data_IF_960727712741
#
_entry.id   IF_960727712741
#
_cell.length_a   1.000
_cell.length_b   1.000
_cell.length_c   1.000
_cell.angle_alpha   90.00
_cell.angle_beta   90.00
_cell.angle_gamma   90.00
#
_symmetry.space_group_name_H-M   'P 1'
#
loop_
_entity.id
_entity.type
_entity.pdbx_description
1 polymer ?
#
# COMPACT_ATOMS: atom_id res chain seq x y z
N UNK A 1 21.39 -11.16 -15.87
CA UNK A 1 21.82 -11.34 -17.01
C UNK A 1 21.59 -10.20 -17.79
N UNK A 2 20.64 -9.81 -18.60
CA UNK A 2 20.26 -8.67 -19.55
C UNK A 2 21.81 -7.72 -18.98
N UNK A 3 21.44 -6.82 -18.10
CA UNK A 3 22.03 -5.60 -17.81
C UNK A 3 23.48 -6.51 -17.71
N UNK A 4 23.87 -7.20 -17.23
CA UNK A 4 25.52 -7.61 -17.43
C UNK A 4 25.90 -7.69 -19.12
N UNK A 5 25.02 -8.09 -19.41
CA UNK A 5 25.23 -8.42 -21.21
C UNK A 5 25.13 -6.99 -21.67
N UNK A 6 24.31 -5.77 -21.24
CA UNK A 6 24.49 -4.45 -22.07
C UNK A 6 25.48 -3.49 -21.13
N UNK A 7 25.83 -3.84 -20.34
CA UNK A 7 27.07 -3.78 -19.78
C UNK A 7 28.61 -3.88 -20.50
N UNK A 8 28.47 -5.54 -20.81
CA UNK A 8 29.55 -5.77 -21.67
C UNK A 8 29.89 -5.52 -22.74
N UNK A 9 28.50 -5.23 -23.80
CA UNK A 9 28.74 -5.10 -25.37
C UNK A 9 28.80 -3.18 -24.81
N UNK A 10 28.41 -2.63 -23.91
CA UNK A 10 29.07 -0.54 -24.01
C UNK A 10 30.38 -0.55 -23.53
N UNK A 11 31.11 -1.82 -23.11
CA UNK A 11 32.58 -1.68 -22.72
C UNK A 11 33.44 -2.26 -23.91
N UNK A 12 32.98 -2.85 -24.24
CA UNK A 12 33.83 -3.69 -25.50
C UNK A 12 33.05 -3.09 -27.11
N UNK A 13 32.00 -1.80 -27.41
CA UNK A 13 31.58 -1.33 -28.29
C UNK A 13 31.10 -2.11 -29.44
N UNK A 14 31.11 -3.93 -28.94
CA UNK A 14 30.89 -4.67 -29.74
C UNK A 14 28.91 -4.60 -30.11
N UNK A 15 28.91 -5.15 -31.36
CA UNK A 15 27.08 -4.97 -31.59
C UNK A 15 25.93 -4.71 -31.38
N UNK A 16 26.50 -3.02 -31.93
CA UNK A 16 25.46 -1.72 -31.00
C UNK A 16 24.08 -2.10 -31.31
N UNK A 17 23.80 -2.63 -32.43
CA UNK A 17 22.53 -3.31 -32.71
C UNK A 17 21.64 -4.21 -31.49
N UNK A 18 22.59 -5.00 -31.67
CA UNK A 18 22.64 -5.89 -30.18
C UNK A 18 21.90 -5.04 -28.79
N UNK A 19 22.98 -4.39 -28.33
CA UNK A 19 23.03 -3.24 -27.07
C UNK A 19 21.67 -2.11 -26.89
N UNK A 20 21.18 -1.82 -28.46
CA UNK A 20 20.05 -1.01 -28.54
C UNK A 20 18.67 -1.66 -28.59
N UNK A 21 18.63 -2.95 -29.11
CA UNK A 21 17.39 -4.03 -28.89
C UNK A 21 17.62 -4.38 -27.24
N UNK A 22 18.30 -4.79 -26.57
CA UNK A 22 18.67 -5.07 -25.04
C UNK A 22 18.37 -3.57 -24.31
N UNK A 23 18.74 -2.53 -24.53
CA UNK A 23 18.34 -1.28 -23.71
C UNK A 23 16.69 -1.48 -23.71
N UNK A 24 16.22 -1.14 -25.21
CA UNK A 24 14.68 -0.60 -25.52
C UNK A 24 14.04 -1.93 -24.99
N UNK A 25 14.45 -3.21 -25.08
CA UNK A 25 13.68 -3.93 -24.39
C UNK A 25 13.88 -4.24 -22.88
N UNK A 26 14.76 -3.67 -22.10
CA UNK A 26 14.65 -3.84 -20.70
C UNK A 26 14.31 -2.22 -20.15
N UNK A 27 13.67 -1.72 -21.04
CA UNK A 27 13.31 -0.49 -20.64
C UNK A 27 11.48 -0.63 -20.24
N UNK A 28 10.95 -0.92 -20.83
CA UNK A 28 10.01 -1.90 -20.53
C UNK A 28 9.74 -3.23 -19.08
N UNK A 29 10.18 -4.08 -19.99
CA UNK A 29 10.83 -5.47 -19.37
C UNK A 29 11.15 -5.69 -18.10
N UNK A 30 12.64 -4.82 -17.88
CA UNK A 30 13.03 -4.82 -16.82
C UNK A 30 12.66 -4.02 -15.46
N UNK A 31 12.77 -2.40 -16.27
CA UNK A 31 12.47 -1.46 -15.92
C UNK A 31 11.22 -0.90 -15.05
N UNK A 32 10.30 -0.59 -16.29
CA UNK A 32 8.47 -0.12 -15.94
C UNK A 32 7.81 -1.02 -15.08
N UNK A 33 8.44 -2.69 -15.28
CA UNK A 33 7.11 -3.42 -15.16
C UNK A 33 7.62 -4.39 -13.41
N UNK A 34 8.95 -3.92 -12.92
CA UNK A 34 9.00 -4.65 -12.02
C UNK A 34 8.53 -3.57 -10.51
N UNK A 35 7.79 -4.56 -9.88
CA UNK A 35 7.24 -3.64 -8.76
C UNK A 35 8.16 -3.43 -7.86
N UNK A 36 8.98 -3.93 -8.02
CA UNK A 36 10.08 -3.50 -6.74
C UNK A 36 10.15 -3.63 -5.23
N UNK A 37 9.37 -5.34 -5.42
CA UNK A 37 8.30 -5.79 -4.08
C UNK A 37 9.36 -6.98 -3.62
N UNK A 38 10.48 -6.89 -4.16
CA UNK A 38 11.57 -7.89 -3.37
C UNK A 38 11.37 -9.24 -3.51
N UNK A 39 10.35 -9.98 -3.76
CA UNK A 39 9.84 -10.92 -3.68
C UNK A 39 10.74 -12.15 -4.83
N UNK A 40 11.58 -11.44 -5.67
CA UNK A 40 12.56 -12.35 -6.29
C UNK A 40 13.80 -12.89 -5.40
N UNK A 41 14.21 -12.06 -4.37
CA UNK A 41 14.49 -12.63 -3.51
C UNK A 41 14.52 -13.97 -2.48
N UNK A 42 13.07 -14.24 -1.96
CA UNK A 42 12.40 -14.93 -1.45
C UNK A 42 12.28 -16.39 -2.09
N UNK A 43 12.26 -16.10 -3.49
CA UNK A 43 12.33 -17.16 -4.41
C UNK A 43 13.83 -17.60 -4.91
N UNK A 44 14.78 -16.59 -4.97
CA UNK A 44 16.05 -16.77 -5.41
C UNK A 44 17.31 -17.69 -3.90
N UNK A 45 17.96 -19.26 -4.02
CA UNK A 45 18.51 -19.50 -3.00
C UNK A 45 19.23 -19.02 -2.91
N UNK A 46 20.09 -17.99 -3.61
CA UNK A 46 21.25 -16.84 -3.13
C UNK A 46 21.10 -15.69 -2.62
N UNK A 47 19.10 -15.43 -2.21
CA UNK A 47 19.03 -14.21 -1.68
C UNK A 47 18.87 -13.09 -2.46
N UNK A 48 19.31 -13.29 -3.80
CA UNK A 48 19.30 -11.96 -4.74
C UNK A 48 17.88 -11.04 -4.74
N UNK A 49 18.17 -9.93 -4.28
CA UNK A 49 17.16 -8.65 -4.51
C UNK A 49 17.40 -8.13 -6.19
N UNK A 50 16.79 -8.27 -7.12
CA UNK A 50 16.82 -7.80 -8.20
C UNK A 50 16.10 -6.29 -8.22
N UNK A 51 15.56 -5.73 -7.01
CA UNK A 51 14.98 -4.63 -7.22
C UNK A 51 15.83 -3.50 -6.66
N UNK A 52 16.87 -4.06 -5.88
CA UNK A 52 17.88 -2.79 -5.38
C UNK A 52 18.25 -2.56 -6.47
N UNK A 53 19.05 -3.01 -7.57
CA UNK A 53 19.33 -3.04 -9.10
C UNK A 53 18.04 -2.20 -9.98
N UNK A 54 17.29 -2.55 -9.69
CA UNK A 54 16.25 -1.65 -10.10
C UNK A 54 16.31 -0.51 -9.81
N UNK A 55 16.21 -0.27 -8.59
CA UNK A 55 16.40 1.27 -7.88
C UNK A 55 17.61 1.90 -7.88
N UNK A 56 18.44 1.22 -8.34
CA UNK A 56 19.34 2.14 -8.86
C UNK A 56 19.58 2.59 -10.37
N UNK A 57 19.16 1.83 -11.36
CA UNK A 57 18.94 1.89 -12.86
C UNK A 57 17.86 3.44 -12.90
N UNK A 58 17.22 3.57 -11.87
CA UNK A 58 16.06 4.27 -11.89
C UNK A 58 16.77 5.82 -11.51
N UNK A 59 17.88 5.37 -10.55
CA UNK A 59 17.84 6.66 -10.01
C UNK A 59 19.07 7.32 -10.97
N UNK A 60 20.02 6.39 -11.66
CA UNK A 60 20.73 6.31 -12.55
C UNK A 60 20.26 7.32 -13.60
N UNK A 61 18.91 7.44 -14.12
CA UNK A 61 17.81 7.99 -15.55
C UNK A 61 17.62 8.93 -14.62
N UNK A 62 17.64 9.52 -13.35
CA UNK A 62 16.98 10.68 -12.61
C UNK A 62 18.29 11.35 -11.77
N UNK A 63 19.11 11.78 -12.62
CA UNK A 63 19.93 12.63 -12.04
C UNK A 63 19.76 13.65 -11.44
N UNK A 64 20.57 14.86 -10.81
CA UNK A 64 20.10 15.95 -10.08
C UNK A 64 20.17 16.73 -10.74
N UNK A 65 19.20 17.64 -11.11
CA UNK A 65 19.49 18.26 -11.58
C UNK A 65 18.22 18.29 -13.05
N UNK A 66 18.31 17.08 -13.08
CA UNK A 66 16.79 17.05 -14.26
C UNK A 66 15.35 17.06 -14.02
N UNK A 67 14.61 17.40 -15.31
CA UNK A 67 13.26 18.10 -14.84
C UNK A 67 12.06 16.90 -13.84
N UNK A 68 12.79 15.83 -13.86
CA UNK A 68 12.07 14.63 -13.25
C UNK A 68 12.94 14.74 -11.76
N UNK A 69 13.93 14.84 -11.80
CA UNK A 69 14.16 15.27 -10.35
C UNK A 69 13.84 16.32 -9.45
N UNK A 70 14.00 17.22 -10.13
CA UNK A 70 12.77 19.08 -9.66
C UNK A 70 11.67 18.90 -9.30
N UNK A 71 10.86 17.64 -10.55
CA UNK A 71 9.58 17.57 -10.16
C UNK A 71 9.42 16.56 -8.84
N UNK A 72 10.07 15.73 -8.89
CA UNK A 72 10.31 14.63 -7.56
C UNK A 72 10.20 15.69 -6.14
N UNK A 73 11.42 16.43 -6.18
CA UNK A 73 12.02 17.48 -5.26
C UNK A 73 10.85 18.38 -4.75
N UNK A 74 10.89 19.10 -5.80
CA UNK A 74 9.19 20.16 -5.81
C UNK A 74 7.83 18.79 -4.95
N UNK A 75 7.75 17.68 -5.14
CA UNK A 75 6.53 17.11 -4.73
C UNK A 75 7.09 17.16 -3.20
N UNK A 76 7.94 16.74 -2.90
CA UNK A 76 8.61 16.52 -1.72
C UNK A 76 8.29 17.45 -0.66
N UNK A 77 9.05 18.78 -1.09
CA UNK A 77 8.67 19.91 -0.34
C UNK A 77 7.23 20.69 -0.14
N UNK A 78 6.13 20.51 -1.24
CA UNK A 78 5.23 20.73 -1.12
C UNK A 78 3.83 19.70 -0.76
N UNK A 79 4.40 18.81 0.07
CA UNK A 79 3.87 17.55 -0.40
C UNK A 79 2.13 17.47 0.38
N UNK A 80 1.73 18.53 1.50
CA UNK A 80 0.47 18.40 1.53
C UNK A 80 -0.49 18.93 0.38
N UNK A 81 0.39 19.95 -0.32
CA UNK A 81 -0.41 21.12 -1.01
C UNK A 81 -1.02 20.13 -2.10
N UNK A 82 0.09 19.12 -2.63
CA UNK A 82 0.09 18.18 -3.45
C UNK A 82 -1.13 17.08 -3.05
N UNK A 83 -0.88 16.65 -1.98
CA UNK A 83 -2.38 16.07 -1.24
C UNK A 83 -3.70 16.46 -1.69
N UNK A 84 -3.83 17.91 -0.88
CA UNK A 84 -4.84 18.40 -1.27
C UNK A 84 -5.73 18.49 -2.02
N UNK A 85 -4.56 19.08 -3.71
CA UNK A 85 -5.43 18.71 -4.84
C UNK A 85 -5.48 17.49 -5.64
N UNK A 86 -5.05 16.46 -4.53
CA UNK A 86 -5.58 15.27 -5.56
C UNK A 86 -7.12 14.73 -5.07
N UNK A 87 -7.40 15.52 -4.14
CA UNK A 87 -8.98 15.39 -2.95
C UNK A 87 -10.48 15.70 -4.24
N UNK A 88 -10.31 16.52 -4.87
CA UNK A 88 -11.05 17.33 -5.96
C UNK A 88 -11.18 15.88 -7.43
N UNK A 89 -9.94 16.16 -7.49
CA UNK A 89 -9.75 15.26 -8.46
C UNK A 89 -10.32 13.62 -8.23
N UNK A 90 -10.53 13.03 -6.90
CA UNK A 90 -10.90 11.50 -6.60
C UNK A 90 -12.36 11.82 -6.42
N UNK A 91 -13.01 13.33 -5.92
CA UNK A 91 -14.24 13.56 -6.24
C UNK A 91 -15.30 13.64 -7.38
N UNK A 92 -14.19 14.12 -8.05
CA UNK A 92 -15.17 14.29 -9.42
C UNK A 92 -14.99 13.12 -9.67
N UNK A 93 -13.93 12.53 -10.25
CA UNK A 93 -14.10 11.13 -10.84
C UNK A 93 -15.13 10.15 -9.91
N UNK A 94 -15.25 10.10 -8.39
CA UNK A 94 -16.67 9.89 -8.23
C UNK A 94 -17.88 9.68 -7.98
N UNK A 95 -18.20 10.84 -8.67
CA UNK A 95 -19.41 11.59 -9.13
C UNK A 95 -19.48 11.21 -10.86
N UNK A 96 -18.46 11.28 -11.04
CA UNK A 96 -18.87 10.75 -12.53
C UNK A 96 -18.89 8.94 -12.58
N UNK A 97 -18.26 8.94 -11.75
CA UNK A 97 -19.01 7.18 -11.32
C UNK A 97 -20.21 7.07 -11.18
N UNK A 98 -20.80 7.82 -10.35
CA UNK A 98 -21.77 7.29 -9.82
C UNK A 98 -23.32 7.95 -11.11
N UNK A 99 -22.78 8.71 -12.13
CA UNK A 99 -23.72 9.29 -12.98
C UNK A 99 -23.27 8.00 -14.49
N UNK A 100 -21.84 7.75 -14.90
CA UNK A 100 -21.63 7.20 -16.25
C UNK A 100 -22.02 5.59 -15.90
N UNK A 101 -22.04 5.05 -14.21
CA UNK A 101 -21.87 3.43 -13.95
C UNK A 101 -20.87 3.08 -14.02
N UNK A 102 -20.48 1.75 -13.44
CA UNK A 102 -18.99 0.82 -13.96
C UNK A 102 -18.55 0.95 -15.17
N UNK A 103 -19.43 0.48 -16.19
CA UNK A 103 -19.04 0.59 -17.48
C UNK A 103 -18.70 1.71 -17.96
N UNK A 104 -19.18 2.50 -18.03
CA UNK A 104 -19.11 4.15 -18.62
C UNK A 104 -17.55 4.46 -18.22
N UNK A 105 -17.04 4.37 -17.10
CA UNK A 105 -15.79 4.69 -15.89
C UNK A 105 -14.87 3.91 -16.89
N UNK A 106 -15.15 2.73 -16.45
CA UNK A 106 -14.15 1.60 -17.43
C UNK A 106 -13.58 1.90 -18.66
N UNK A 107 -14.74 2.32 -19.69
CA UNK A 107 -14.77 2.83 -21.41
C UNK A 107 -13.62 3.94 -21.45
N UNK A 108 -14.00 4.97 -20.22
CA UNK A 108 -13.69 6.23 -20.07
C UNK A 108 -12.40 6.21 -20.29
N UNK A 109 -12.19 5.44 -18.61
CA UNK A 109 -11.02 5.25 -18.14
C UNK A 109 -9.82 4.77 -19.25
N UNK A 110 -10.45 3.27 -19.90
CA UNK A 110 -9.36 2.93 -20.40
C UNK A 110 -9.17 3.76 -22.11
N UNK A 111 -10.00 4.95 -22.55
CA UNK A 111 -9.61 5.71 -23.45
C UNK A 111 -8.48 6.43 -23.25
N UNK A 112 -8.69 6.99 -21.81
CA UNK A 112 -8.09 8.49 -21.46
C UNK A 112 -6.45 7.97 -21.00
N UNK A 113 -6.31 6.41 -20.74
CA UNK A 113 -5.73 5.44 -20.51
C UNK A 113 -4.55 5.45 -21.56
N UNK A 114 -5.28 5.31 -22.71
CA UNK A 114 -4.17 5.39 -23.97
C UNK A 114 -3.41 6.31 -24.21
N UNK A 115 -4.19 7.71 -23.45
CA UNK A 115 -3.60 9.09 -23.82
C UNK A 115 -2.50 9.10 -23.13
N UNK A 116 -2.07 8.20 -22.31
CA UNK A 116 -1.54 8.27 -21.04
C UNK A 116 -1.63 8.66 -19.55
N UNK A 117 -2.83 9.33 -19.14
CA UNK A 117 -3.63 9.04 -18.22
C UNK A 117 -3.78 7.80 -17.54
N UNK A 118 -3.64 8.12 -15.66
CA UNK A 118 -3.49 6.91 -15.09
C UNK A 118 -4.66 6.19 -14.62
N UNK A 119 -4.70 4.72 -14.85
CA UNK A 119 -5.93 4.25 -15.07
C UNK A 119 -6.53 4.29 -13.88
N UNK A 120 -8.29 4.73 -14.35
CA UNK A 120 -9.29 4.83 -12.79
C UNK A 120 -9.89 3.12 -13.42
N UNK A 121 -10.32 3.09 -12.06
CA UNK A 121 -11.06 1.45 -12.01
C UNK A 121 -12.17 2.04 -10.93
N UNK A 122 -13.83 0.93 -11.20
CA UNK A 122 -14.90 1.20 -10.48
C UNK A 122 -14.54 1.03 -8.99
N UNK A 123 -13.32 0.48 -8.60
CA UNK A 123 -12.72 0.37 -6.88
C UNK A 123 -11.76 1.33 -6.28
N UNK A 124 -11.86 2.43 -7.23
CA UNK A 124 -11.22 3.45 -7.09
C UNK A 124 -11.89 3.94 -5.39
N UNK A 125 -10.89 4.27 -4.50
CA UNK A 125 -11.89 4.84 -2.91
C UNK A 125 -12.38 6.36 -3.33
N UNK A 126 -13.10 7.08 -2.65
CA UNK A 126 -13.36 8.12 -2.49
C UNK A 126 -12.53 9.22 -1.59
N UNK A 127 -12.54 10.49 -2.49
CA UNK A 127 -11.75 11.13 -1.02
C UNK A 127 -11.86 11.40 0.02
N UNK A 128 -10.74 11.17 1.11
CA UNK A 128 -11.16 11.24 2.51
C UNK A 128 -10.81 12.86 2.44
N UNK A 129 -11.79 13.55 3.60
CA UNK A 129 -11.51 15.24 3.89
C UNK A 129 -11.06 14.86 5.51
N UNK A 130 -10.05 15.74 5.96
CA UNK A 130 -9.56 15.31 7.10
C UNK A 130 -11.05 16.00 8.33
N UNK A 131 -10.99 16.17 9.10
CA UNK A 131 -12.01 16.07 10.13
C UNK A 131 -11.32 16.60 11.62
N UNK A 132 -12.03 16.76 12.22
CA UNK A 132 -11.80 16.65 14.02
C UNK A 132 -12.12 15.40 14.29
N UNK A 133 -10.81 14.25 14.49
CA UNK A 133 -11.20 13.62 15.94
C UNK A 133 -11.65 13.72 17.29
N UNK A 134 -12.52 12.93 17.42
CA UNK A 134 -12.68 12.92 19.45
C UNK A 134 -11.49 12.46 19.71
N UNK A 135 -10.74 12.76 20.84
CA UNK A 135 -10.50 11.64 21.50
C UNK A 135 -10.67 11.61 23.23
N UNK A 136 -10.36 10.39 23.50
CA UNK A 136 -11.11 10.01 25.17
C UNK A 136 -9.62 9.87 25.40
N UNK A 137 -9.25 10.18 26.54
CA UNK A 137 -7.85 10.23 27.33
C UNK A 137 -7.70 8.78 27.88
N UNK A 138 -6.62 8.57 27.66
CA UNK A 138 -6.43 6.76 28.20
C UNK A 138 -5.00 6.45 28.96
N UNK A 139 -4.59 6.01 29.82
CA UNK A 139 -3.13 5.76 30.39
C UNK A 139 -2.51 4.82 29.25
N UNK A 140 -3.50 3.68 28.59
CA UNK A 140 -3.00 3.37 27.45
C UNK A 140 -2.75 4.27 25.78
N UNK A 141 -1.39 4.46 25.35
CA UNK A 141 -1.52 5.07 24.29
C UNK A 141 -1.15 4.88 23.27
N UNK A 142 -1.59 5.02 21.91
CA UNK A 142 -0.76 4.85 20.72
C UNK A 142 -0.69 5.81 19.29
N UNK A 143 0.79 5.94 19.23
CA UNK A 143 1.31 6.98 18.24
C UNK A 143 0.77 6.43 16.38
N UNK A 144 -0.81 7.17 16.14
CA UNK A 144 -1.22 6.30 15.08
C UNK A 144 -0.34 7.32 13.58
N UNK A 145 0.31 7.21 12.83
CA UNK A 145 0.91 7.70 11.42
C UNK A 145 -0.33 7.07 10.61
N UNK A 146 -1.40 7.57 10.21
CA UNK A 146 -1.74 7.38 8.99
C UNK A 146 -1.44 7.36 7.70
N UNK A 147 -0.98 6.56 6.85
CA UNK A 147 -0.36 6.87 6.03
C UNK A 147 -0.63 7.85 4.47
N UNK A 148 0.06 8.57 3.29
CA UNK A 148 -0.39 9.47 3.21
C UNK A 148 -1.59 9.58 2.05
N UNK A 149 -1.97 7.45 1.52
CA UNK A 149 -2.47 7.01 0.47
C UNK A 149 -4.17 7.22 1.59
N UNK A 150 -3.85 6.87 2.48
CA UNK A 150 -4.91 7.31 3.79
C UNK A 150 -5.81 8.35 4.22
N UNK A 151 -4.99 9.44 4.28
CA UNK A 151 -5.09 10.57 4.34
C UNK A 151 -5.87 11.22 2.99
N UNK A 152 -5.81 10.57 2.17
CA UNK A 152 -6.34 11.24 0.50
C UNK A 152 -7.43 10.40 -0.06
N UNK A 153 -7.19 9.27 0.39
CA UNK A 153 -8.15 8.26 -0.42
C UNK A 153 -9.10 7.54 1.07
N UNK A 154 -10.71 8.03 0.78
CA UNK A 154 -11.20 7.19 2.13
C UNK A 154 -12.32 5.67 1.83
N UNK A 155 -13.03 5.63 1.53
CA UNK A 155 -13.62 4.34 1.64
C UNK A 155 -14.04 4.16 0.05
N UNK A 156 -14.23 2.90 -0.64
CA UNK A 156 -14.29 2.29 -2.40
C UNK A 156 -16.05 2.65 -1.91
N UNK A 157 -16.61 2.62 -3.07
CA UNK A 157 -18.21 2.77 -3.80
C UNK A 157 -18.64 1.21 -3.28
N UNK A 158 -17.96 0.33 -3.10
CA UNK A 158 -18.57 -0.96 -3.53
C UNK A 158 -17.96 -1.94 -2.20
N UNK A 159 -17.31 -1.54 -1.28
CA UNK A 159 -16.98 -2.11 0.07
C UNK A 159 -17.80 -2.18 0.73
N UNK A 160 -19.07 -1.28 0.65
CA UNK A 160 -20.11 -2.00 1.44
C UNK A 160 -20.06 -0.92 3.08
N UNK A 161 -18.89 -0.47 3.33
CA UNK A 161 -18.50 0.50 4.29
C UNK A 161 -18.89 1.53 4.16
N UNK A 162 -18.78 2.41 4.86
CA UNK A 162 -18.93 3.90 4.68
C UNK A 162 -18.05 4.52 5.16
N UNK A 163 -17.41 4.15 6.26
CA UNK A 163 -16.43 4.53 7.29
C UNK A 163 -15.38 5.23 6.72
N UNK A 164 -14.09 6.00 6.36
CA UNK A 164 -12.92 5.55 6.06
C UNK A 164 -11.65 4.90 6.81
N UNK A 165 -11.04 4.60 6.11
CA UNK A 165 -10.26 3.46 6.70
C UNK A 165 -9.29 3.94 7.86
N UNK A 166 -8.87 5.07 7.77
CA UNK A 166 -8.21 6.46 9.24
C UNK A 166 -9.50 6.25 10.29
N UNK A 167 -10.65 6.86 10.12
CA UNK A 167 -11.54 6.83 11.01
C UNK A 167 -11.86 5.43 12.05
N UNK A 168 -12.21 4.35 10.63
CA UNK A 168 -12.57 2.92 11.47
C UNK A 168 -11.36 2.42 12.13
N UNK A 169 -9.74 2.75 11.83
CA UNK A 169 -9.19 2.60 12.84
C UNK A 169 -8.62 3.17 14.22
N UNK A 170 -8.78 4.83 14.04
CA UNK A 170 -9.33 5.03 15.67
C UNK A 170 -10.31 4.82 16.32
N UNK A 171 -11.44 4.50 15.59
CA UNK A 171 -12.81 3.62 16.05
C UNK A 171 -12.45 2.49 16.67
N UNK A 172 -11.85 1.80 16.21
CA UNK A 172 -11.48 0.29 17.23
C UNK A 172 -9.98 0.59 17.88
N UNK A 173 -9.33 1.80 17.81
CA UNK A 173 -8.33 1.46 18.81
C UNK A 173 -9.08 1.93 19.86
N UNK A 174 -9.65 2.98 19.92
CA UNK A 174 -10.85 3.57 21.16
C UNK A 174 -11.28 2.84 21.87
N UNK A 175 -11.80 1.86 20.93
CA UNK A 175 -13.21 0.48 21.87
C UNK A 175 -12.30 -0.20 22.30
N UNK A 176 -10.94 -0.31 22.16
CA UNK A 176 -9.98 -1.25 23.21
C UNK A 176 -8.92 -0.69 23.72
N UNK A 177 -9.82 0.84 24.17
CA UNK A 177 -9.63 1.77 25.40
C UNK A 177 -8.16 2.06 25.23
N UNK A 178 -7.60 2.26 24.16
CA UNK A 178 -6.75 3.07 23.88
C UNK A 178 -6.49 4.80 23.58
N UNK A 179 -6.24 5.49 23.93
CA UNK A 179 -5.72 6.95 23.47
C UNK A 179 -5.23 7.00 21.93
N UNK A 180 -5.44 7.48 20.84
CA UNK A 180 -4.69 7.79 19.73
C UNK A 180 -4.05 9.07 19.59
N UNK A 181 -2.59 9.14 19.91
CA UNK A 181 -1.56 10.92 19.38
C UNK A 181 -1.27 10.82 17.87
N UNK A 182 -1.61 11.71 17.64
CA UNK A 182 -0.92 11.75 15.69
C UNK A 182 0.13 12.64 15.69
N UNK A 183 1.32 12.64 15.21
CA UNK A 183 1.84 13.59 14.74
C UNK A 183 2.22 14.97 14.79
N UNK A 184 2.91 15.31 15.01
CA UNK A 184 2.45 17.15 14.73
C UNK A 184 2.63 17.23 13.24
N UNK A 185 2.10 18.12 12.29
CA UNK A 185 2.53 18.31 10.98
C UNK A 185 2.02 17.06 9.81
N UNK A 186 1.13 16.21 10.41
CA UNK A 186 1.13 14.67 10.29
C UNK A 186 1.03 14.68 8.17
N UNK A 187 0.14 16.11 7.89
CA UNK A 187 -0.29 15.98 6.40
C UNK A 187 1.24 16.47 5.77
N UNK A 188 2.50 16.92 6.07
CA UNK A 188 3.56 17.14 5.05
C UNK A 188 4.50 15.52 5.19
N UNK A 189 4.46 14.48 6.02
CA UNK A 189 4.87 13.42 6.78
C UNK A 189 4.80 12.43 5.37
N UNK A 190 5.39 11.26 5.02
CA UNK A 190 5.45 11.08 4.28
C UNK A 190 6.96 9.66 4.65
N UNK A 191 6.60 8.64 4.93
CA UNK A 191 7.73 7.32 4.51
C UNK A 191 8.70 7.47 3.84
N UNK A 192 8.71 8.07 2.22
CA UNK A 192 9.67 8.02 1.43
C UNK A 192 10.07 7.12 0.76
N UNK A 193 8.45 5.44 0.38
CA UNK A 193 8.62 4.70 -0.01
C UNK A 193 8.21 4.88 -1.69
N UNK A 194 7.73 6.28 -2.15
CA UNK A 194 7.47 6.73 -3.38
C UNK A 194 8.31 7.13 -4.18
N UNK A 195 9.31 8.05 -3.63
CA UNK A 195 11.04 8.28 -4.15
C UNK A 195 11.41 6.87 -4.36
N UNK A 196 11.69 6.24 -3.56
CA UNK A 196 13.00 5.06 -3.36
C UNK A 196 12.23 4.15 -4.17
N UNK A 197 11.25 4.20 -4.66
CA UNK A 197 10.68 3.03 -5.85
C UNK A 197 11.07 3.47 -7.22
N UNK A 198 11.54 5.14 -7.40
CA UNK A 198 11.99 5.62 -8.16
C UNK A 198 13.09 5.84 -8.58
N UNK A 199 13.67 5.46 -7.32
CA UNK A 199 15.55 5.57 -7.28
C UNK A 199 16.25 7.36 -6.66
N UNK A 200 15.18 8.01 -6.16
CA UNK A 200 15.48 9.45 -5.48
C UNK A 200 15.68 8.85 -3.87
N UNK A 201 16.65 8.29 -3.79
CA UNK A 201 17.04 8.08 -1.94
C UNK A 201 17.15 8.98 -1.19
N UNK A 202 17.85 10.00 -1.74
CA UNK A 202 18.25 11.07 -1.31
C UNK A 202 16.85 11.90 -0.28
N UNK A 203 15.93 12.06 -1.44
CA UNK A 203 14.69 12.35 -1.23
C UNK A 203 14.15 11.63 0.11
N UNK A 204 13.90 10.40 -0.44
CA UNK A 204 13.14 9.53 0.16
C UNK A 204 13.61 9.41 1.50
N UNK A 205 15.14 9.19 1.93
CA UNK A 205 15.70 9.37 3.27
C UNK A 205 15.38 10.79 3.97
N UNK A 206 15.42 12.23 3.34
CA UNK A 206 15.51 13.38 3.83
C UNK A 206 13.54 13.11 4.58
N UNK A 207 12.75 12.47 3.38
CA UNK A 207 11.21 12.43 4.18
C UNK A 207 11.23 11.26 5.39
N UNK A 208 11.70 10.03 5.29
CA UNK A 208 11.73 9.48 6.40
C UNK A 208 12.48 9.72 7.74
N UNK A 209 13.68 10.91 7.43
CA UNK A 209 14.11 11.74 8.43
C UNK A 209 13.19 12.24 8.98
N UNK A 210 12.41 13.22 8.15
CA UNK A 210 11.47 14.29 9.02
C UNK A 210 10.09 13.13 9.90
N UNK A 211 9.83 12.14 9.06
CA UNK A 211 8.72 11.64 10.11
C UNK A 211 9.62 10.90 11.01
N UNK A 212 10.49 9.95 11.16
CA UNK A 212 11.14 9.45 12.02
C UNK A 212 11.02 10.58 13.64
N UNK A 213 11.77 11.82 13.08
CA UNK A 213 11.54 12.78 14.15
C UNK A 213 10.57 12.85 14.78
N UNK A 214 9.28 13.28 13.66
CA UNK A 214 7.92 13.86 14.57
C UNK A 214 7.10 12.40 14.92
N UNK A 215 7.64 11.08 14.62
CA UNK A 215 7.36 9.98 15.35
C UNK A 215 7.89 10.03 16.95
N UNK A 216 9.43 10.30 16.67
CA UNK A 216 10.03 9.79 18.21
C UNK A 216 9.87 11.19 19.10
N UNK A 217 9.29 12.41 18.83
CA UNK A 217 8.23 13.48 19.29
C UNK A 217 7.36 13.04 20.14
N UNK A 218 6.35 12.49 19.14
CA UNK A 218 4.94 11.97 19.27
C UNK A 218 4.95 11.05 20.46
N UNK A 219 5.87 9.88 20.23
CA UNK A 219 5.38 8.96 21.30
C UNK A 219 6.34 8.89 22.20
N UNK A 220 6.64 10.32 22.64
CA UNK A 220 7.44 10.92 23.99
C UNK A 220 9.04 9.47 24.36
N UNK A 221 9.97 9.90 23.00
CA UNK A 221 10.84 9.11 22.50
C UNK A 221 10.93 8.03 22.26
N UNK A 222 9.38 7.02 21.95
CA UNK A 222 10.29 5.99 21.77
C UNK A 222 9.07 4.86 23.01
N UNK A 223 8.26 5.61 23.85
CA UNK A 223 7.69 5.06 24.74
C UNK A 223 6.00 4.24 24.53
N UNK A 224 5.54 5.06 23.41
CA UNK A 224 4.32 4.40 22.95
C UNK A 224 4.49 3.91 21.33
N UNK A 225 3.83 2.37 21.34
CA UNK A 225 4.06 1.85 20.17
C UNK A 225 3.22 2.27 19.29
N UNK A 226 3.83 2.59 17.66
CA UNK A 226 3.86 3.66 16.69
C UNK A 226 2.85 2.50 15.85
N UNK A 227 1.55 2.91 15.28
CA UNK A 227 1.12 1.69 14.18
C UNK A 227 0.96 2.99 13.11
N UNK A 228 1.15 2.20 11.44
CA UNK A 228 1.43 2.95 10.43
C UNK A 228 0.38 1.68 9.65
N UNK A 229 -0.35 2.19 9.26
CA UNK A 229 -1.92 1.49 8.52
C UNK A 229 -1.48 1.03 7.41
N UNK A 230 -0.22 1.29 6.60
CA UNK A 230 0.24 0.77 5.11
C UNK A 230 1.38 0.28 5.02
N UNK A 231 1.17 -1.70 4.76
CA UNK A 231 2.00 -2.38 4.59
C UNK A 231 3.37 -1.84 4.14
N UNK A 232 3.37 -1.73 2.82
CA UNK A 232 4.72 -1.07 2.29
C UNK A 232 5.46 0.25 2.87
N UNK A 233 4.82 1.22 3.51
CA UNK A 233 5.27 2.14 3.95
C UNK A 233 6.17 1.71 5.56
N UNK A 234 5.03 0.45 5.99
CA UNK A 234 5.67 0.23 7.55
C UNK A 234 6.93 -0.66 7.52
N UNK A 235 7.19 -1.20 6.10
CA UNK A 235 8.51 -2.12 5.45
C UNK A 235 9.62 -1.18 5.66
N UNK A 236 9.26 0.03 5.09
CA UNK A 236 10.65 1.01 4.93
C UNK A 236 11.16 1.36 6.44
N UNK A 237 9.90 1.96 7.06
CA UNK A 237 10.05 2.69 7.89
C UNK A 237 10.96 1.77 9.21
N UNK A 238 10.52 0.46 9.17
CA UNK A 238 11.68 -0.78 10.00
C UNK A 238 12.69 -0.35 9.42
N UNK A 239 13.13 -0.31 8.04
CA UNK A 239 14.53 -0.47 7.29
C UNK A 239 15.09 0.67 8.04
N UNK A 240 14.69 1.73 7.67
CA UNK A 240 15.44 3.18 7.59
C UNK A 240 15.19 3.19 9.46
N UNK A 241 14.22 3.63 10.38
CA UNK A 241 14.14 4.14 11.39
C UNK A 241 14.22 3.21 12.31
N UNK A 242 15.84 2.88 13.31
CA UNK A 242 16.02 1.82 14.12
C UNK A 242 15.43 2.35 15.61
N UNK A 243 15.12 3.66 16.03
CA UNK A 243 14.44 3.81 17.22
C UNK A 243 14.02 4.21 17.84
N UNK A 244 12.66 3.43 16.89
CA UNK A 244 11.46 3.49 16.99
C UNK A 244 10.49 2.16 16.99
N UNK A 245 9.27 1.84 17.73
CA UNK A 245 8.74 0.29 17.67
C UNK A 245 7.40 1.07 17.22
N UNK A 246 7.94 0.04 15.53
CA UNK A 246 6.55 0.15 14.59
C UNK A 246 5.56 -1.20 14.53
N UNK A 247 4.56 -1.07 14.25
CA UNK A 247 3.66 -2.02 14.14
C UNK A 247 3.12 -1.54 12.55
N UNK A 248 2.13 -2.70 11.99
CA UNK A 248 1.44 -2.81 11.66
C UNK A 248 -0.26 -2.98 12.37
N UNK A 249 -0.96 -3.09 11.50
CA UNK A 249 -2.31 -3.18 12.00
C UNK A 249 -2.48 -4.20 12.41
N UNK A 250 -2.22 -5.55 11.46
CA UNK A 250 -2.76 -7.07 12.00
C UNK A 250 -1.62 -7.38 13.40
N UNK A 251 -0.23 -6.95 13.91
CA UNK A 251 0.16 -6.82 14.75
C UNK A 251 -0.17 -6.33 15.69
N UNK A 252 -0.43 -4.95 15.56
CA UNK A 252 -0.85 -3.67 16.34
C UNK A 252 -2.88 -4.97 17.09
N UNK A 253 -3.37 -5.03 16.32
CA UNK A 253 -4.69 -5.52 16.64
C UNK A 253 -4.06 -6.35 17.48
N UNK A 254 -3.29 -7.79 16.77
CA UNK A 254 -3.46 -9.04 17.33
C UNK A 254 -2.69 -8.77 18.88
N UNK A 255 -1.60 -7.73 18.66
CA UNK A 255 -0.95 -7.84 20.15
C UNK A 255 -0.90 -7.34 21.76
N UNK A 256 -1.87 -6.16 20.72
CA UNK A 256 -2.45 -4.92 21.68
C UNK A 256 -3.71 -4.94 22.15
N UNK A 257 -4.56 -5.42 21.06
CA UNK A 257 -5.84 -4.73 21.03
C UNK A 257 -6.90 -6.18 21.15
N UNK A 258 -6.41 -7.48 20.98
CA UNK A 258 -7.34 -7.90 20.70
C UNK A 258 -7.89 -8.84 22.40
N UNK A 259 -6.80 -9.00 23.31
CA UNK A 259 -7.24 -9.04 24.84
C UNK A 259 -8.12 -8.23 25.40
N UNK A 260 -8.48 -6.91 24.65
CA UNK A 260 -9.65 -5.88 25.29
C UNK A 260 -10.80 -6.11 24.16
N UNK A 261 -10.72 -7.15 23.64
CA UNK A 261 -11.83 -6.99 22.43
C UNK A 261 -12.66 -8.36 22.73
N UNK A 262 -13.95 -8.44 22.11
CA UNK A 262 -14.39 -10.13 22.04
C UNK A 262 -14.73 -10.14 20.81
N UNK A 263 -14.98 -11.32 20.24
CA UNK A 263 -14.63 -11.43 19.00
C UNK A 263 -15.70 -12.31 18.27
N UNK A 264 -17.10 -11.97 17.82
CA UNK A 264 -17.89 -12.73 16.96
C UNK A 264 -17.64 -13.28 15.95
N UNK A 265 -17.17 -14.60 15.59
CA UNK A 265 -16.60 -15.26 14.37
C UNK A 265 -17.77 -15.33 13.33
N UNK A 266 -17.48 -15.36 12.35
CA UNK A 266 -18.69 -15.50 11.46
C UNK A 266 -18.44 -17.15 10.43
N UNK A 267 -18.73 -17.52 9.37
CA UNK A 267 -18.76 -18.23 9.21
C UNK A 267 -18.42 -18.39 7.83
N UNK A 268 -19.43 -16.61 7.33
CA UNK A 268 -18.42 -16.15 5.87
C UNK A 268 -17.33 -16.60 5.15
N UNK A 269 -17.27 -17.39 4.39
CA UNK A 269 -15.93 -17.60 3.23
C UNK A 269 -15.02 -16.29 2.77
N UNK A 270 -14.49 -15.91 3.35
CA UNK A 270 -13.30 -14.74 2.95
C UNK A 270 -12.40 -14.97 2.47
N UNK A 271 -11.48 -14.14 1.73
CA UNK A 271 -10.37 -14.08 0.55
C UNK A 271 -9.55 -13.40 1.35
N UNK A 272 -7.87 -14.25 2.14
CA UNK A 272 -7.01 -12.96 2.73
C UNK A 272 -5.66 -13.16 1.62
N UNK A 273 -5.59 -11.86 1.27
CA UNK A 273 -4.53 -11.01 0.74
C UNK A 273 -3.26 -10.93 1.44
N UNK A 274 -1.83 -11.64 1.46
CA UNK A 274 -1.24 -11.33 2.65
C UNK A 274 -0.40 -10.48 1.78
N UNK A 275 0.52 -9.19 2.23
CA UNK A 275 1.28 -8.43 1.02
C UNK A 275 2.78 -8.85 1.13
N UNK A 276 3.14 -8.72 0.06
CA UNK A 276 4.45 -9.10 -0.44
C UNK A 276 5.52 -7.99 0.91
N UNK A 277 4.97 -6.73 1.58
CA UNK A 277 5.88 -6.14 2.34
C UNK A 277 5.15 -6.87 3.76
N UNK A 278 4.27 -7.60 4.07
CA UNK A 278 3.67 -8.84 5.34
C UNK A 278 4.70 -9.82 5.00
N UNK A 279 4.84 -10.11 4.17
CA UNK A 279 5.75 -11.44 3.94
C UNK A 279 7.17 -11.22 4.49
N UNK A 280 7.78 -9.94 3.50
CA UNK A 280 8.82 -9.35 4.08
C UNK A 280 9.44 -9.31 5.77
N UNK A 281 8.17 -8.86 6.72
CA UNK A 281 8.30 -8.41 8.09
C UNK A 281 8.03 -9.87 8.27
N UNK A 282 7.59 -11.42 8.09
CA UNK A 282 7.32 -12.22 8.75
C UNK A 282 6.06 -12.32 9.43
N UNK A 283 4.94 -11.57 9.30
CA UNK A 283 4.04 -11.44 10.62
C UNK A 283 2.39 -12.35 9.53
N UNK A 284 2.98 -13.08 8.68
CA UNK A 284 2.16 -14.11 8.04
C UNK A 284 0.91 -14.58 8.69
N UNK A 285 2.07 -15.25 9.84
CA UNK A 285 0.94 -16.00 10.95
C UNK A 285 0.16 -15.40 12.17
N UNK A 286 0.32 -13.98 11.99
CA UNK A 286 -0.22 -13.11 12.76
C UNK A 286 -1.87 -12.83 11.82
N UNK A 287 -1.17 -12.18 10.78
CA UNK A 287 -1.78 -11.85 9.62
C UNK A 287 -3.33 -13.23 10.00
N UNK A 288 -2.75 -14.18 9.40
CA UNK A 288 -3.60 -15.44 9.49
C UNK A 288 -4.36 -15.96 10.59
N UNK A 289 -3.56 -15.99 12.13
CA UNK A 289 -4.53 -15.79 13.45
C UNK A 289 -5.63 -14.65 13.61
N UNK A 290 -5.25 -13.19 13.10
CA UNK A 290 -5.93 -12.34 13.26
C UNK A 290 -7.50 -12.61 12.51
N UNK A 291 -7.35 -12.91 11.28
CA UNK A 291 -8.08 -13.36 10.31
C UNK A 291 -9.18 -14.96 10.68
N UNK A 292 -8.52 -15.03 11.50
CA UNK A 292 -9.13 -16.60 11.90
C UNK A 292 -10.05 -16.27 13.31
N UNK A 293 -9.88 -15.12 13.85
CA UNK A 293 -10.51 -14.90 15.40
C UNK A 293 -12.25 -14.21 14.50
N UNK A 294 -12.25 -14.15 13.51
CA UNK A 294 -13.28 -12.91 12.77
C UNK A 294 -13.99 -14.16 11.52
N UNK A 295 -13.26 -14.98 11.08
CA UNK A 295 -14.02 -16.36 10.24
C UNK A 295 -13.47 -17.26 10.15
N UNK A 296 -14.15 -18.60 10.70
CA UNK A 296 -14.28 -19.91 10.23
C UNK A 296 -13.60 -20.10 9.22
N UNK A 297 -13.96 -19.90 8.01
CA UNK A 297 -13.59 -20.20 6.81
C UNK A 297 -12.42 -18.80 5.95
N UNK A 298 -11.21 -19.09 6.12
CA UNK A 298 -10.27 -18.10 5.72
C UNK A 298 -9.36 -18.90 4.35
N UNK A 299 -9.73 -18.51 3.40
CA UNK A 299 -9.04 -19.07 2.49
C UNK A 299 -7.95 -18.13 1.81
N UNK A 300 -6.67 -18.48 1.74
CA UNK A 300 -5.52 -17.92 0.64
C UNK A 300 -5.50 -18.33 -0.18
N UNK A 301 -5.97 -17.37 -1.14
CA UNK A 301 -5.51 -17.87 -2.81
C UNK A 301 -3.63 -18.22 -3.01
N UNK A 302 -4.32 -19.72 -3.48
CA UNK A 302 -3.03 -20.40 -4.21
C UNK A 302 -2.09 -19.41 -5.20
N UNK A 303 -0.60 -19.41 -5.13
CA UNK A 303 0.08 -18.42 -6.74
C UNK A 303 -0.75 -17.46 -6.31
N UNK A 304 -1.11 -16.50 -5.74
CA UNK A 304 -1.05 -15.52 -5.60
C UNK A 304 0.29 -14.52 -4.98
N UNK A 305 1.48 -14.34 -4.76
CA UNK A 305 2.28 -14.44 -4.01
C UNK A 305 1.99 -12.03 -4.00
N UNK A 306 2.27 -11.88 -4.88
CA UNK A 306 1.89 -10.12 -5.07
C UNK A 306 1.10 -9.60 -5.93
N UNK A 307 0.35 -8.34 -5.53
CA UNK A 307 -0.79 -8.12 -6.31
C UNK A 307 -0.22 -7.55 -7.87
N UNK A 308 1.16 -7.61 -7.75
CA UNK A 308 1.27 -6.61 -9.03
C UNK A 308 1.05 -4.94 -9.22
N UNK A 309 0.51 -4.30 -8.33
CA UNK A 309 0.48 -3.08 -8.29
C UNK A 309 1.44 -2.05 -8.19
N UNK A 310 2.18 -2.44 -7.73
CA UNK A 310 3.35 -1.74 -7.10
C UNK A 310 3.47 -0.32 -6.86
N UNK A 311 2.62 -0.20 -5.81
CA UNK A 311 2.08 1.85 -5.89
C UNK A 311 1.36 2.50 -6.70
N UNK A 312 2.15 2.62 -7.72
CA UNK A 312 1.50 3.80 -8.81
C UNK A 312 1.39 2.93 -10.05
N UNK A 313 2.00 1.65 -10.04
CA UNK A 313 2.26 0.83 -11.39
C UNK A 313 0.65 0.21 -11.97
N UNK A 314 0.39 -0.08 -10.94
CA UNK A 314 -1.39 -0.58 -11.63
C UNK A 314 -2.15 0.52 -12.02
N UNK A 315 -1.71 1.63 -11.82
CA UNK A 315 -2.42 2.45 -12.89
C UNK A 315 -1.82 2.96 -14.12
N UNK A 316 -0.64 2.51 -14.07
CA UNK A 316 0.47 2.81 -15.51
C UNK A 316 0.37 1.60 -16.49
N UNK A 317 0.84 0.67 -15.59
CA UNK A 317 0.77 -0.70 -16.37
C UNK A 317 0.15 -1.35 -15.59
N UNK A 318 -1.31 -1.37 -15.81
CA UNK A 318 -2.55 -2.65 -15.42
C UNK A 318 -2.56 -4.03 -16.17
N UNK A 319 -1.56 -4.23 -16.75
CA UNK A 319 -1.38 -5.62 -17.19
C UNK A 319 -0.42 -6.22 -16.65
N UNK A 320 0.74 -5.64 -15.62
CA UNK A 320 1.36 -6.64 -14.84
C UNK A 320 0.26 -6.81 -13.65
N UNK A 321 -0.31 -5.99 -12.85
CA UNK A 321 -1.66 -6.26 -12.23
C UNK A 321 -2.64 -7.40 -12.59
N UNK A 322 -3.25 -7.18 -13.53
CA UNK A 322 -4.13 -8.53 -14.32
C UNK A 322 -3.06 -9.95 -14.26
N UNK A 323 -2.19 -9.84 -14.97
CA UNK A 323 -1.09 -11.10 -15.01
C UNK A 323 -0.73 -11.34 -13.66
N UNK A 324 -0.42 -10.99 -12.80
CA UNK A 324 0.06 -11.25 -11.34
C UNK A 324 -1.32 -12.16 -10.63
N UNK A 325 -2.49 -11.08 -11.13
CA UNK A 325 -3.29 -12.34 -10.26
C UNK A 325 -4.96 -12.98 -11.32
N UNK A 326 -4.31 -13.80 -12.49
CA UNK A 326 -4.96 -14.47 -12.85
C UNK A 326 -5.83 -15.34 -12.60
N UNK A 327 -4.98 -15.38 -11.91
CA UNK A 327 -5.44 -17.10 -11.18
C UNK A 327 -6.50 -16.86 -9.56
N UNK A 328 -6.49 -15.58 -9.14
CA UNK A 328 -7.38 -15.10 -8.43
C UNK A 328 -8.62 -15.40 -8.50
N UNK A 329 -9.57 -14.61 -9.27
CA UNK A 329 -10.92 -14.90 -9.82
C UNK A 329 -11.48 -16.23 -9.46
N UNK A 330 -11.03 -17.35 -10.43
CA UNK A 330 -11.83 -18.40 -10.73
C UNK A 330 -11.47 -19.35 -9.46
N UNK A 331 -10.15 -18.88 -8.55
CA UNK A 331 -10.50 -19.15 -7.04
C UNK A 331 -11.51 -19.09 -5.82
N UNK A 332 -11.77 -17.70 -6.04
CA UNK A 332 -12.71 -16.96 -5.37
C UNK A 332 -14.18 -17.73 -5.53
N UNK A 333 -14.32 -17.39 -7.38
CA UNK A 333 -15.40 -18.14 -7.55
C UNK A 333 -15.73 -19.51 -7.12
N UNK A 334 -15.06 -20.21 -7.44
CA UNK A 334 -15.31 -22.32 -6.74
C UNK A 334 -15.17 -21.95 -5.31
N UNK A 335 -14.63 -21.34 -4.70
CA UNK A 335 -15.32 -21.22 -2.98
C UNK A 335 -16.33 -20.37 -2.47
N UNK A 336 -17.07 -19.51 -3.68
CA UNK A 336 -18.14 -18.28 -3.23
C UNK A 336 -18.02 -17.47 -2.33
N UNK A 337 -16.71 -17.31 -2.62
CA UNK A 337 -15.81 -16.18 -1.69
C UNK A 337 -16.70 -14.25 -2.40
N UNK A 338 -17.60 -13.65 -1.14
CA UNK A 338 -17.85 -12.61 -1.98
C UNK A 338 -17.23 -11.18 -1.45
N UNK A 339 -15.98 -11.65 -0.49
CA UNK A 339 -15.21 -10.45 -0.30
C UNK A 339 -13.80 -11.03 0.41
N UNK A 340 -12.82 -9.84 0.31
CA UNK A 340 -11.30 -10.12 0.59
C UNK A 340 -11.12 -9.08 1.12
N UNK A 341 -9.90 -9.45 2.45
CA UNK A 341 -9.25 -8.25 3.22
C UNK A 341 -7.75 -8.67 2.92
N UNK A 342 -7.09 -7.55 2.64
CA UNK A 342 -5.72 -7.23 2.89
C UNK A 342 -5.23 -6.37 3.58
N UNK A 343 -3.72 -5.71 3.51
CA UNK A 343 -3.49 -4.48 4.48
C UNK A 343 -2.57 -3.69 3.65
N UNK A 344 -3.13 -3.20 2.66
CA UNK A 344 -2.16 -2.07 1.65
C UNK A 344 -3.48 -1.74 0.78
N UNK A 345 -3.68 -0.13 0.91
CA UNK A 345 -4.73 0.28 -0.30
C UNK A 345 -4.53 -0.02 -1.50
N UNK A 346 -3.38 -0.05 -1.96
CA UNK A 346 -3.32 -0.10 -3.91
C UNK A 346 -3.31 -1.61 -4.03
N UNK A 347 -2.90 -2.67 -3.13
CA UNK A 347 -3.44 -3.71 -3.16
C UNK A 347 -5.09 -4.09 -3.23
N UNK A 348 -5.57 -3.47 -2.03
CA UNK A 348 -6.91 -3.68 -2.29
C UNK A 348 -7.80 -3.24 -3.82
N UNK A 349 -7.02 -2.11 -4.15
CA UNK A 349 -7.71 -1.47 -5.32
C UNK A 349 -7.33 -2.63 -6.43
N UNK A 350 -6.17 -2.95 -6.90
CA UNK A 350 -5.74 -4.25 -7.59
C UNK A 350 -6.20 -5.06 -7.32
N UNK A 351 -6.68 -5.81 -6.55
CA UNK A 351 -7.31 -7.12 -6.18
C UNK A 351 -8.95 -7.08 -6.57
N UNK A 352 -9.47 -5.86 -5.83
CA UNK A 352 -10.67 -5.54 -5.95
C UNK A 352 -11.01 -5.61 -7.47
N UNK A 353 -10.41 -5.21 -8.70
CA UNK A 353 -10.07 -4.51 -9.92
C UNK A 353 -10.48 -5.98 -10.51
N UNK A 354 -9.04 -7.14 -10.49
CA UNK A 354 -9.09 -7.96 -10.79
C UNK A 354 -10.05 -9.63 -10.29
N UNK A 355 -9.91 -9.41 -9.27
CA UNK A 355 -11.20 -10.22 -8.98
C UNK A 355 -12.77 -9.91 -9.16
N UNK A 356 -13.33 -8.85 -9.14
CA UNK A 356 -14.71 -8.54 -9.40
C UNK A 356 -15.19 -8.62 -8.29
N UNK A 357 -14.59 -8.80 -6.88
CA UNK A 357 -15.31 -8.51 -5.37
C UNK A 357 -14.43 -7.28 -4.83
N UNK A 358 -14.69 -6.81 -4.07
CA UNK A 358 -14.59 -5.80 -2.60
C UNK A 358 -13.21 -6.71 -1.96
N UNK A 359 -11.95 -5.67 -1.88
CA UNK A 359 -10.93 -6.51 -1.62
C UNK A 359 -10.56 -4.99 -0.37
N UNK A 360 -10.95 -5.28 1.08
CA UNK A 360 -10.59 -3.95 2.27
C UNK A 360 -9.53 -4.02 3.19
N UNK A 361 -9.18 -3.21 3.92
CA UNK A 361 -7.95 -3.42 5.11
C UNK A 361 -8.53 -4.85 6.07
N UNK A 362 -8.11 -5.25 6.33
CA UNK A 362 -8.18 -5.90 7.94
C UNK A 362 -9.08 -5.76 8.62
N UNK A 363 -8.92 -4.54 9.40
CA UNK A 363 -9.34 -3.24 10.03
C UNK A 363 -10.82 -3.55 9.73
N UNK A 364 -11.74 -3.36 8.76
CA UNK A 364 -13.09 -3.53 8.95
C UNK A 364 -13.46 -4.57 9.46
N UNK A 365 -12.79 -6.09 8.68
CA UNK A 365 -13.21 -6.93 9.21
C UNK A 365 -12.78 -7.33 10.92
N UNK A 366 -11.89 -6.84 11.59
CA UNK A 366 -11.86 -7.00 12.86
C UNK A 366 -12.94 -6.01 13.69
N UNK A 367 -13.26 -5.04 12.98
CA UNK A 367 -14.35 -3.76 13.19
C UNK A 367 -15.55 -4.36 13.23
N UNK A 368 -15.95 -5.48 12.49
CA UNK A 368 -17.42 -6.05 12.20
C UNK A 368 -17.61 -7.16 13.37
N UNK A 369 -16.29 -8.32 13.17
CA UNK A 369 -16.22 -9.27 14.07
C UNK A 369 -16.33 -8.98 15.92
N UNK A 370 -16.01 -7.73 16.12
CA UNK A 370 -15.84 -7.72 17.39
C UNK A 370 -17.05 -7.95 18.18
N UNK A 371 -16.84 -7.51 19.39
CA UNK A 371 -18.01 -6.97 20.44
C UNK A 371 -17.53 -6.26 21.47
N UNK A 372 -18.10 -5.63 22.02
CA UNK A 372 -17.83 -4.83 23.39
C UNK A 372 -17.16 -6.15 24.55
N UNK A 373 -16.15 -6.56 24.99
CA UNK A 373 -16.19 -7.29 26.40
C UNK A 373 -16.64 -6.69 27.42
N UNK A 374 -17.71 -7.78 27.77
CA UNK A 374 -18.60 -7.14 29.03
C UNK A 374 -17.48 -7.56 30.34
N UNK A 375 -17.31 -6.25 31.03
CA UNK A 375 -17.11 -6.04 32.28
C UNK A 375 -17.46 -6.87 33.40
#
# INVERSE_FOLDING_TARGET
IIQREISRLKNTGEDPERLKRLEDGFKYLGNQTCAGDGLCSTSCPMKINTSEMIHDIRGDALPKGSLGYKTGDFVANNFSTVKAALRPVLSVASVAQSVLGDKGVEAVGSALHKAGVPLWTPYMPKAYYPHQISQAASPRKVVYFPSCINQTMGHTAKGGVKTPLLDKTVELIQKAGFEVIFPKNMKNLCCGTIWESKGMLDIADRKSKELEDALYEASEKGKYPILCDQSPCLHRMRNVMKRLKLYEPVEFIYDFLAEHLDFKQTDEPIALHITCSSRHMGIEKKFLALARLCSSNVMIPEEVGCCGFAGDRGFTHPEVNRYALRKLRPQLEKAHIKRGFSNSRTCEIGLSTNAGIPYQSIVYLVDECKTKKNK
#
